data_IF_255177866244
#
_entry.id   IF_255177866244
#
_cell.length_a   1.000
_cell.length_b   1.000
_cell.length_c   1.000
_cell.angle_alpha   90.00
_cell.angle_beta   90.00
_cell.angle_gamma   90.00
#
_symmetry.space_group_name_H-M   'P 1'
#
loop_
_entity.id
_entity.type
_entity.pdbx_description
1 polymer ?
#
# COMPACT_ATOMS: atom_id res chain seq x y z
N UNK A 1 1.47 -14.02 17.04
CA UNK A 1 2.18 -12.74 17.29
C UNK A 1 2.56 -11.73 15.96
N UNK A 2 3.68 -12.48 16.14
CA UNK A 2 4.51 -12.44 15.05
C UNK A 2 4.19 -12.69 13.62
N UNK A 3 3.23 -13.89 12.98
CA UNK A 3 2.11 -14.41 12.25
C UNK A 3 0.89 -12.52 11.83
N UNK A 4 0.80 -12.54 12.87
CA UNK A 4 -0.30 -11.00 12.57
C UNK A 4 -0.22 -9.93 12.21
N UNK A 5 1.47 -9.52 12.59
CA UNK A 5 1.87 -8.06 12.06
C UNK A 5 2.76 -8.47 10.55
N UNK A 6 3.03 -9.76 10.34
CA UNK A 6 3.36 -10.51 8.91
C UNK A 6 2.20 -10.43 7.66
N UNK A 7 1.35 -10.64 8.30
CA UNK A 7 0.26 -10.45 7.09
C UNK A 7 -1.00 -9.78 7.40
N UNK A 8 -0.67 -8.10 8.12
CA UNK A 8 -1.89 -7.60 8.36
C UNK A 8 -2.03 -7.23 7.02
N UNK A 9 -1.43 -6.63 6.06
CA UNK A 9 -2.13 -6.16 4.59
C UNK A 9 -3.56 -7.40 4.59
N UNK A 10 -3.01 -8.41 4.18
CA UNK A 10 -3.74 -9.41 3.38
C UNK A 10 -4.76 -9.59 4.60
N UNK A 11 -4.84 -9.38 6.19
CA UNK A 11 -6.27 -8.90 6.62
C UNK A 11 -6.82 -8.17 6.54
N UNK A 12 -6.26 -7.31 6.39
CA UNK A 12 -6.96 -5.47 6.01
C UNK A 12 -7.72 -5.92 4.81
N UNK A 13 -6.89 -6.11 3.34
CA UNK A 13 -7.51 -6.62 1.91
C UNK A 13 -9.00 -7.38 2.05
N UNK A 14 -8.34 -8.43 2.96
CA UNK A 14 -9.93 -10.06 3.23
C UNK A 14 -10.95 -9.28 4.02
N UNK A 15 -10.74 -7.89 4.91
CA UNK A 15 -11.97 -7.29 5.34
C UNK A 15 -12.37 -6.13 4.39
N UNK A 16 -11.73 -5.62 4.06
CA UNK A 16 -11.99 -4.27 3.09
C UNK A 16 -12.80 -4.46 1.54
N UNK A 17 -11.99 -5.53 1.06
CA UNK A 17 -12.52 -5.70 -0.40
C UNK A 17 -14.56 -6.88 -0.27
N UNK A 18 -15.05 -7.47 0.87
CA UNK A 18 -16.23 -7.54 1.04
C UNK A 18 -16.98 -6.66 1.61
N UNK A 19 -16.40 -5.46 2.26
CA UNK A 19 -17.13 -4.48 2.94
C UNK A 19 -17.27 -3.69 1.51
N UNK A 20 -16.67 -3.24 0.61
CA UNK A 20 -16.88 -2.89 -0.47
C UNK A 20 -17.77 -3.43 -1.54
N UNK A 21 -17.64 -4.75 -2.04
CA UNK A 21 -18.83 -5.64 -2.62
C UNK A 21 -20.03 -5.42 -1.81
N UNK A 22 -20.67 -5.46 -0.60
CA UNK A 22 -21.37 -5.29 0.04
C UNK A 22 -22.28 -3.86 -0.03
N UNK A 23 -21.26 -3.20 0.21
CA UNK A 23 -22.16 -1.33 -0.09
C UNK A 23 -22.04 -1.03 -1.32
N UNK A 24 -21.45 -1.78 -2.29
CA UNK A 24 -21.90 -1.62 -3.92
C UNK A 24 -23.15 -2.33 -4.40
N UNK A 25 -23.45 -3.36 -3.76
CA UNK A 25 -24.40 -4.59 -4.23
C UNK A 25 -25.89 -3.88 -3.61
N UNK A 26 -25.72 -3.09 -2.11
CA UNK A 26 -26.76 -2.60 -1.43
C UNK A 26 -27.14 -1.45 -2.27
N UNK A 27 -26.13 -0.89 -2.51
CA UNK A 27 -26.52 0.17 -3.81
C UNK A 27 -26.73 0.30 -5.15
N UNK A 28 -26.48 -0.81 -5.72
CA UNK A 28 -27.22 -1.03 -6.94
C UNK A 28 -28.36 -1.62 -6.69
N UNK A 29 -28.97 -2.36 -5.30
CA UNK A 29 -29.88 -2.50 -5.14
C UNK A 29 -31.19 -1.81 -5.00
N UNK A 30 -30.66 -0.45 -4.04
CA UNK A 30 -31.40 0.30 -3.63
C UNK A 30 -31.86 1.40 -5.08
N UNK A 31 -30.99 1.53 -5.98
CA UNK A 31 -30.75 2.07 -7.57
C UNK A 31 -32.48 1.12 -8.38
N UNK A 32 -31.56 -0.08 -8.60
CA UNK A 32 -32.34 -1.13 -9.13
C UNK A 32 -33.83 -0.98 -8.66
N UNK A 33 -34.47 -1.07 -7.40
CA UNK A 33 -35.49 -0.90 -6.79
C UNK A 33 -36.47 -0.02 -6.82
N UNK A 34 -35.81 1.23 -6.86
CA UNK A 34 -35.91 2.40 -6.83
C UNK A 34 -36.47 2.75 -5.13
N UNK A 35 -35.47 2.31 -4.36
CA UNK A 35 -35.86 2.17 -2.74
C UNK A 35 -35.80 3.69 -2.56
N UNK A 36 -34.25 4.02 -2.60
CA UNK A 36 -34.16 5.20 -2.22
C UNK A 36 -32.51 5.44 -2.94
N UNK A 37 -32.04 6.93 -3.39
CA UNK A 37 -30.88 6.90 -3.65
C UNK A 37 -29.76 7.03 -2.39
N UNK A 38 -28.65 5.91 -3.37
CA UNK A 38 -28.08 5.70 -1.90
C UNK A 38 -26.36 6.35 -2.96
N UNK A 39 -26.54 8.26 -2.51
CA UNK A 39 -25.48 9.10 -3.01
C UNK A 39 -24.24 8.60 -2.76
N UNK A 40 -23.99 8.14 -1.01
CA UNK A 40 -22.88 8.05 -0.99
C UNK A 40 -22.19 6.29 -0.94
N UNK A 41 -22.89 5.62 -1.63
CA UNK A 41 -22.57 3.99 -1.42
C UNK A 41 -21.54 4.10 -2.56
N UNK A 42 -21.35 5.34 -4.07
CA UNK A 42 -20.07 4.63 -4.37
C UNK A 42 -19.71 5.65 -4.33
N UNK A 43 -19.12 6.57 -3.65
CA UNK A 43 -18.17 7.37 -2.89
C UNK A 43 -17.27 6.42 -1.55
N UNK A 44 -17.72 5.97 -0.97
CA UNK A 44 -17.61 5.02 -0.03
C UNK A 44 -16.68 3.71 -0.40
N UNK A 45 -17.41 3.10 -1.54
CA UNK A 45 -16.27 1.62 -2.61
C UNK A 45 -15.55 2.97 -3.23
N UNK A 46 -15.56 3.98 -3.85
CA UNK A 46 -14.36 4.47 -4.00
C UNK A 46 -12.72 4.82 -3.38
N UNK A 47 -13.57 4.82 -1.78
CA UNK A 47 -12.43 5.06 -1.09
C UNK A 47 -11.58 3.72 -0.76
N UNK A 48 -12.41 2.96 -0.35
CA UNK A 48 -12.34 1.35 0.41
C UNK A 48 -11.27 0.90 -0.98
N UNK A 49 -11.58 1.09 -2.13
CA UNK A 49 -10.82 0.66 -3.53
C UNK A 49 -9.45 1.58 -3.83
N UNK A 50 -9.14 2.63 -3.24
CA UNK A 50 -8.07 3.44 -2.67
C UNK A 50 -7.47 2.81 -1.85
N UNK A 51 -7.87 2.62 -0.67
CA UNK A 51 -6.91 2.26 0.46
C UNK A 51 -6.84 0.71 0.24
N UNK A 52 -7.57 -0.06 -0.50
CA UNK A 52 -7.12 -1.45 -1.04
C UNK A 52 -5.58 -1.56 -2.09
N UNK A 53 -5.85 -0.21 -2.85
CA UNK A 53 -4.82 -0.27 -3.76
C UNK A 53 -3.34 0.02 -3.16
N UNK A 54 -2.96 0.93 -2.28
CA UNK A 54 -2.05 0.98 -1.08
C UNK A 54 -1.73 -0.03 -0.40
N UNK A 55 -2.57 -0.79 -0.06
CA UNK A 55 -2.32 -1.73 1.21
C UNK A 55 -2.13 -2.71 0.35
N UNK A 56 -2.42 -2.98 -0.75
CA UNK A 56 -1.91 -4.15 -1.96
C UNK A 56 -0.67 -3.67 -2.51
N UNK A 57 -0.29 -2.71 -2.86
CA UNK A 57 0.73 -2.12 -2.80
C UNK A 57 2.27 -2.92 -1.76
N UNK A 58 1.91 -2.72 -0.65
CA UNK A 58 2.68 -2.99 0.67
C UNK A 58 2.87 -4.39 0.54
N UNK A 59 1.46 -4.81 0.43
CA UNK A 59 1.44 -7.22 0.15
C UNK A 59 1.88 -7.25 -1.15
N UNK A 60 2.13 -6.41 -1.94
CA UNK A 60 2.62 -7.04 -3.22
C UNK A 60 4.23 -6.99 -3.19
N UNK A 61 5.02 -5.72 -2.32
CA UNK A 61 6.30 -5.64 -1.86
C UNK A 61 7.07 -6.86 -0.94
N UNK A 62 5.82 -7.20 0.03
CA UNK A 62 6.10 -8.47 0.82
C UNK A 62 6.56 -9.66 -0.11
N UNK A 63 5.65 -9.77 -1.23
CA UNK A 63 5.79 -11.13 -2.18
C UNK A 63 6.82 -11.07 -2.78
N UNK A 64 7.90 -10.07 -3.23
CA UNK A 64 8.55 -9.59 -4.26
C UNK A 64 7.97 -9.01 -5.50
N UNK A 65 7.07 -9.31 -5.67
CA UNK A 65 6.51 -8.69 -6.90
C UNK A 65 7.05 -7.73 -7.35
N UNK A 66 7.12 -6.42 -6.75
CA UNK A 66 8.38 -5.56 -7.18
C UNK A 66 9.01 -5.74 -8.12
N UNK A 67 8.81 -5.69 -9.44
CA UNK A 67 9.68 -6.19 -10.57
C UNK A 67 10.97 -5.73 -10.79
N UNK A 68 11.72 -6.18 -10.61
CA UNK A 68 12.83 -5.85 -11.44
C UNK A 68 14.34 -6.39 -11.12
N UNK A 69 14.97 -6.61 -9.74
CA UNK A 69 16.12 -7.55 -9.38
C UNK A 69 16.71 -8.58 -9.48
N UNK A 70 15.46 -9.85 -9.14
CA UNK A 70 15.45 -11.05 -8.39
C UNK A 70 16.22 -11.83 -9.35
N UNK A 71 15.89 -11.52 -10.94
CA UNK A 71 16.36 -12.37 -12.01
C UNK A 71 17.69 -12.03 -12.32
N UNK A 72 18.41 -10.82 -11.85
CA UNK A 72 19.61 -10.20 -12.01
C UNK A 72 20.94 -10.76 -11.15
N UNK A 73 19.99 -10.95 -10.02
CA UNK A 73 20.21 -10.85 -8.71
C UNK A 73 20.90 -11.96 -8.50
N UNK A 74 20.02 -13.00 -8.80
CA UNK A 74 20.41 -14.98 -8.53
C UNK A 74 21.59 -15.35 -9.56
N UNK A 75 21.73 -14.59 -10.22
CA UNK A 75 23.19 -14.96 -11.13
C UNK A 75 24.15 -14.69 -10.94
N UNK A 76 24.07 -13.67 -9.84
CA UNK A 76 25.46 -13.01 -9.28
C UNK A 76 26.10 -13.88 -8.61
N UNK A 77 27.30 -14.76 -8.85
CA UNK A 77 28.04 -15.41 -7.63
C UNK A 77 28.41 -14.70 -6.53
N UNK A 78 28.88 -13.55 -7.16
CA UNK A 78 29.78 -12.71 -5.74
C UNK A 78 28.57 -12.07 -4.80
N UNK A 79 28.63 -12.90 -3.27
CA UNK A 79 27.31 -12.36 -2.46
C UNK A 79 27.83 -10.88 -2.02
N UNK A 80 28.59 -10.30 -1.99
CA UNK A 80 28.69 -9.01 -1.43
C UNK A 80 28.41 -8.25 -2.45
N UNK A 81 28.84 -8.13 -4.39
CA UNK A 81 27.89 -7.56 -5.00
C UNK A 81 26.23 -7.39 -4.88
N UNK A 82 25.36 -8.87 -4.47
CA UNK A 82 24.66 -9.09 -4.68
C UNK A 82 23.47 -8.11 -3.51
N UNK A 83 24.24 -8.34 -2.59
CA UNK A 83 23.87 -7.28 -1.00
C UNK A 83 23.93 -5.86 -1.70
N UNK A 84 24.88 -5.35 -2.50
CA UNK A 84 25.48 -4.27 -2.94
C UNK A 84 23.87 -4.06 -3.73
N UNK A 85 23.24 -4.67 -4.49
CA UNK A 85 22.82 -4.42 -5.36
C UNK A 85 21.13 -4.31 -4.90
N UNK A 86 20.82 -5.27 -3.77
CA UNK A 86 19.88 -5.33 -2.93
C UNK A 86 19.42 -3.77 -2.15
N UNK A 87 21.08 -3.44 -1.87
CA UNK A 87 20.82 -2.19 -0.95
C UNK A 87 20.44 -1.07 -1.75
N UNK A 88 20.85 -1.09 -3.09
CA UNK A 88 20.59 0.26 -3.66
C UNK A 88 18.89 -0.26 -4.12
N UNK A 89 18.60 -1.26 -4.41
CA UNK A 89 17.23 -1.09 -5.16
C UNK A 89 16.07 -0.61 -4.00
N UNK A 90 16.48 -1.42 -2.71
CA UNK A 90 15.75 -0.47 -1.27
C UNK A 90 16.23 1.32 -1.29
N UNK A 91 17.30 1.05 -1.44
CA UNK A 91 17.58 2.76 -1.18
C UNK A 91 16.45 3.81 -2.06
N UNK A 92 16.67 2.94 -3.29
CA UNK A 92 15.86 3.76 -4.26
C UNK A 92 14.39 3.76 -4.34
N UNK A 93 14.11 2.16 -3.70
CA UNK A 93 12.20 2.84 -2.91
C UNK A 93 12.25 3.62 -2.23
N UNK A 94 13.22 3.60 -0.57
CA UNK A 94 13.15 4.75 -0.06
C UNK A 94 12.92 6.34 -0.39
N UNK A 95 13.97 6.09 -1.07
CA UNK A 95 14.00 7.68 -1.56
C UNK A 95 12.62 7.92 -2.53
N UNK A 96 11.98 7.31 -2.99
CA UNK A 96 10.92 7.29 -3.81
C UNK A 96 9.64 7.82 -3.17
N UNK A 97 9.96 6.51 -1.77
CA UNK A 97 8.89 7.30 -0.72
C UNK A 97 8.74 8.55 0.19
N UNK A 98 10.33 8.63 0.36
CA UNK A 98 10.15 9.70 1.04
C UNK A 98 10.03 10.92 0.45
N UNK A 99 10.66 11.52 -1.14
CA UNK A 99 9.95 12.06 -2.17
C UNK A 99 8.34 12.39 -2.17
N UNK A 100 7.91 11.52 -2.49
CA UNK A 100 6.31 10.97 -2.48
C UNK A 100 5.93 11.83 -1.46
N UNK A 101 6.61 11.49 0.09
CA UNK A 101 5.68 12.09 1.56
C UNK A 101 6.18 13.41 1.33
N UNK A 102 7.36 14.08 0.78
CA UNK A 102 7.48 15.31 0.78
C UNK A 102 6.34 16.33 0.33
N UNK A 103 6.68 15.69 -1.29
CA UNK A 103 5.52 16.82 -2.01
C UNK A 103 4.24 16.46 -1.15
N UNK A 104 3.43 15.44 -1.11
CA UNK A 104 2.46 15.09 -0.36
C UNK A 104 1.58 15.76 0.72
N UNK A 105 2.53 16.07 1.45
CA UNK A 105 2.55 17.05 2.45
C UNK A 105 2.42 18.52 2.37
N UNK A 106 2.10 18.95 1.31
CA UNK A 106 1.61 20.20 0.69
C UNK A 106 0.20 19.67 0.17
N UNK A 107 0.11 18.70 -0.66
CA UNK A 107 -1.01 18.91 -0.74
C UNK A 107 -2.30 18.20 0.45
N UNK A 108 -1.72 17.70 1.46
CA UNK A 108 -2.59 17.21 2.59
C UNK A 108 -2.84 18.30 3.82
N UNK A 109 -1.71 19.40 3.32
CA UNK A 109 -1.91 20.81 4.15
C UNK A 109 -2.85 21.60 3.68
N UNK A 110 -3.16 21.88 2.59
CA UNK A 110 -3.90 22.83 1.60
C UNK A 110 -5.35 22.09 1.46
N UNK A 111 -5.73 20.61 1.89
CA UNK A 111 -6.92 19.89 1.66
C UNK A 111 -7.32 20.48 3.22
N UNK A 112 -6.74 20.20 3.88
CA UNK A 112 -6.88 20.53 5.21
C UNK A 112 -7.48 22.33 5.63
N UNK A 113 -6.38 23.06 5.12
CA UNK A 113 -6.43 24.67 4.94
C UNK A 113 -7.57 24.82 4.44
N UNK A 114 -8.41 24.27 3.22
CA UNK A 114 -9.82 24.30 2.57
C UNK A 114 -10.39 24.23 3.19
N UNK A 115 -10.95 22.94 4.26
CA UNK A 115 -11.64 22.58 4.84
C UNK A 115 -12.66 21.96 3.94
N UNK A 116 -12.35 21.29 2.41
CA UNK A 116 -12.56 20.80 1.55
C UNK A 116 -13.35 19.46 2.80
N UNK A 117 -14.65 18.93 1.96
CA UNK A 117 -15.43 18.24 2.16
C UNK A 117 -15.82 17.30 1.19
N UNK A 118 -16.29 16.12 1.16
CA UNK A 118 -16.88 14.66 -0.18
C UNK A 118 -18.10 15.34 -0.28
N UNK A 119 -18.69 15.37 -1.65
CA UNK A 119 -19.69 15.69 -1.98
C UNK A 119 -20.78 14.86 -1.39
N UNK A 120 -20.73 13.56 -1.01
CA UNK A 120 -21.96 12.67 -0.97
C UNK A 120 -21.51 12.52 0.86
N UNK A 121 -20.76 12.19 1.41
CA UNK A 121 -20.29 12.16 3.19
C UNK A 121 -20.43 12.62 3.68
N UNK A 122 -20.06 14.03 2.77
CA UNK A 122 -19.48 15.47 3.85
C UNK A 122 -18.01 14.86 4.99
N UNK A 123 -17.37 14.24 4.58
CA UNK A 123 -16.32 14.04 5.67
C UNK A 123 -15.17 14.56 4.65
N UNK A 124 -14.08 14.92 5.81
CA UNK A 124 -12.96 15.87 4.98
C UNK A 124 -12.40 14.99 4.05
N UNK A 125 -11.85 15.91 3.03
CA UNK A 125 -11.42 15.27 1.69
C UNK A 125 -10.06 14.75 2.29
N UNK A 126 -9.08 15.22 3.44
CA UNK A 126 -7.73 14.45 3.83
C UNK A 126 -7.76 13.48 4.66
N UNK A 127 -9.03 12.85 4.88
CA UNK A 127 -9.17 11.05 5.14
C UNK A 127 -9.09 10.48 3.73
N UNK A 128 -9.86 10.53 2.72
CA UNK A 128 -9.22 10.02 1.40
C UNK A 128 -7.89 9.46 1.16
N UNK A 129 -7.72 11.08 0.87
CA UNK A 129 -6.12 11.91 0.79
C UNK A 129 -4.78 10.92 1.82
N UNK A 130 -4.90 10.27 2.83
CA UNK A 130 -4.10 9.77 3.58
C UNK A 130 -4.31 8.40 3.59
N UNK A 131 -4.93 7.66 2.50
CA UNK A 131 -4.68 6.00 1.73
C UNK A 131 -3.11 6.61 1.34
N UNK A 132 -2.48 7.67 0.69
CA UNK A 132 -0.83 7.90 -0.01
C UNK A 132 0.25 7.86 1.41
N UNK A 133 -0.36 8.25 2.42
CA UNK A 133 1.24 8.10 3.09
C UNK A 133 0.79 7.25 3.76
N UNK A 134 0.22 6.20 4.14
CA UNK A 134 -0.24 4.75 4.79
C UNK A 134 0.38 4.10 3.63
N UNK A 135 0.05 4.21 2.41
CA UNK A 135 1.06 3.30 1.58
C UNK A 135 2.54 3.39 1.20
N UNK A 136 2.72 4.24 0.88
CA UNK A 136 4.29 4.64 1.03
C UNK A 136 5.16 4.26 2.46
N UNK A 137 4.54 4.61 3.67
CA UNK A 137 4.65 3.64 5.24
C UNK A 137 4.84 2.37 4.75
N UNK A 138 3.34 1.61 4.13
CA UNK A 138 4.01 0.28 4.58
C UNK A 138 4.74 -0.02 3.03
N UNK A 139 4.99 0.29 2.10
CA UNK A 139 5.95 -0.25 1.14
C UNK A 139 7.68 -0.31 1.95
N UNK A 140 7.80 1.29 2.55
CA UNK A 140 8.97 1.45 3.65
C UNK A 140 9.67 0.62 4.36
N UNK A 141 8.39 0.07 5.01
CA UNK A 141 8.48 -0.94 6.12
C UNK A 141 8.60 -2.42 5.69
N UNK A 142 8.07 -2.95 4.37
CA UNK A 142 8.34 -4.18 3.89
C UNK A 142 9.55 -3.88 2.48
N UNK A 143 10.03 -3.08 2.26
CA UNK A 143 11.23 -2.76 1.68
C UNK A 143 12.39 -2.78 2.87
N UNK A 144 12.66 -2.54 3.65
CA UNK A 144 13.42 -2.74 5.14
C UNK A 144 13.24 -4.23 5.42
N UNK A 145 12.52 -4.47 5.53
CA UNK A 145 12.01 -6.28 6.25
C UNK A 145 12.59 -7.21 4.74
N UNK A 146 12.47 -6.90 3.57
CA UNK A 146 12.59 -7.78 2.69
C UNK A 146 13.97 -8.06 2.42
N UNK A 147 14.82 -6.38 2.60
CA UNK A 147 16.38 -5.93 2.70
C UNK A 147 16.84 -6.97 4.05
N UNK A 148 16.66 -7.07 5.09
CA UNK A 148 17.10 -8.18 6.36
C UNK A 148 16.77 -9.39 5.72
N UNK A 149 15.96 -9.67 5.09
CA UNK A 149 15.45 -11.05 4.50
C UNK A 149 16.90 -11.88 3.97
N UNK A 150 16.89 -10.78 2.71
CA UNK A 150 17.82 -11.22 2.03
C UNK A 150 18.92 -11.19 2.08
N UNK A 151 19.90 -10.13 3.20
CA UNK A 151 21.11 -10.17 4.17
C UNK A 151 21.44 -11.45 4.59
N UNK A 152 20.45 -11.52 5.30
CA UNK A 152 20.47 -13.08 5.96
C UNK A 152 20.89 -14.44 5.39
N UNK A 153 19.88 -14.06 4.59
CA UNK A 153 19.77 -15.55 3.66
C UNK A 153 21.05 -15.52 2.60
N UNK A 154 21.95 -14.54 2.01
CA UNK A 154 22.84 -14.62 1.37
C UNK A 154 24.23 -14.70 2.07
N UNK A 155 24.35 -14.36 3.44
CA UNK A 155 25.25 -14.66 4.50
C UNK A 155 24.83 -16.12 5.34
N UNK A 156 23.91 -16.99 5.44
CA UNK A 156 23.69 -18.42 5.34
C UNK A 156 24.19 -18.95 4.22
N UNK A 157 24.25 -18.87 2.92
CA UNK A 157 24.62 -19.32 2.29
C UNK A 157 26.61 -19.31 1.90
N UNK A 158 26.99 -18.32 2.48
CA UNK A 158 28.20 -18.27 2.71
C UNK A 158 29.28 -18.79 3.42
N UNK A 159 28.16 -19.33 4.97
CA UNK A 159 28.74 -20.23 5.67
C UNK A 159 28.19 -21.58 5.75
N UNK A 160 27.92 -21.79 4.47
CA UNK A 160 27.78 -23.33 4.27
C UNK A 160 28.95 -23.77 2.85
#
# INVERSE_FOLDING_TARGET
MKKIFDNFEEYALLLLFPIMVVVVFLAMLARYFKLFPMFWGEEVARYIMVFMAYIGTGAAMKRGAHVGVSFFTDKIVNPRLRIALEGLRIGIILFFCCAVLYYYRGIISHQIFMGQTTPALFIPMWVPYSAVPLGMFLVAVRAVQAFRAAVRDIRSTEAA
#
